data_IF_764849321732
#
_entry.id   IF_764849321732
#
_cell.length_a   1.000
_cell.length_b   1.000
_cell.length_c   1.000
_cell.angle_alpha   90.00
_cell.angle_beta   90.00
_cell.angle_gamma   90.00
#
_symmetry.space_group_name_H-M   'P 1'
#
loop_
_entity.id
_entity.type
_entity.pdbx_description
1 polymer ?
#
# COMPACT_ATOMS: atom_id res chain seq x y z
N UNK A 1 4.71 22.41 -50.98
CA UNK A 1 6.00 22.77 -50.46
C UNK A 1 5.90 22.59 -48.52
N UNK A 2 6.69 21.54 -48.93
CA UNK A 2 7.08 21.19 -47.12
C UNK A 2 7.17 22.59 -46.10
N UNK A 3 6.40 22.77 -45.86
CA UNK A 3 6.33 23.72 -44.50
C UNK A 3 7.91 23.81 -43.57
N UNK A 4 8.75 24.72 -43.59
CA UNK A 4 9.92 24.36 -42.92
C UNK A 4 9.62 24.09 -41.76
N UNK A 5 8.62 24.66 -41.23
CA UNK A 5 8.20 24.59 -39.42
C UNK A 5 8.08 23.53 -38.87
N UNK A 6 7.39 22.63 -40.07
CA UNK A 6 7.10 21.09 -39.64
C UNK A 6 7.88 20.15 -39.78
N UNK A 7 9.22 20.42 -40.46
CA UNK A 7 10.08 19.19 -40.65
C UNK A 7 10.85 20.13 -39.46
N UNK A 8 10.96 21.45 -39.15
CA UNK A 8 11.73 21.28 -37.62
C UNK A 8 10.98 20.87 -36.29
N UNK A 9 9.58 20.56 -36.22
CA UNK A 9 8.85 20.24 -35.07
C UNK A 9 9.11 18.31 -35.37
N UNK A 10 8.99 17.81 -37.01
CA UNK A 10 8.96 16.63 -36.50
C UNK A 10 10.56 16.23 -36.51
N UNK A 11 11.75 16.41 -36.87
CA UNK A 11 12.77 16.27 -36.27
C UNK A 11 13.21 16.55 -34.39
N UNK A 12 12.65 17.56 -34.49
CA UNK A 12 12.50 17.69 -33.04
C UNK A 12 12.25 16.86 -31.71
N UNK A 13 11.18 16.30 -32.20
CA UNK A 13 10.17 15.23 -31.90
C UNK A 13 10.91 13.75 -32.14
N UNK A 14 11.35 13.64 -33.23
CA UNK A 14 12.27 12.54 -33.44
C UNK A 14 13.46 12.47 -32.29
N UNK A 15 13.88 13.10 -32.16
CA UNK A 15 15.20 13.14 -31.41
C UNK A 15 14.73 13.25 -29.65
N UNK A 16 13.39 13.85 -29.38
CA UNK A 16 12.84 13.86 -28.20
C UNK A 16 12.45 12.24 -27.53
N UNK A 17 11.58 11.42 -28.70
CA UNK A 17 11.57 10.20 -28.51
C UNK A 17 12.27 9.27 -28.34
N UNK A 18 13.82 9.88 -29.12
CA UNK A 18 14.77 8.67 -28.95
C UNK A 18 15.56 8.97 -27.85
N UNK A 19 15.81 9.95 -27.10
CA UNK A 19 16.19 10.74 -25.79
C UNK A 19 15.24 10.00 -25.07
N UNK A 20 14.26 10.57 -24.78
CA UNK A 20 13.07 9.81 -23.71
C UNK A 20 13.09 8.07 -23.47
N UNK A 21 13.03 7.65 -24.78
CA UNK A 21 12.88 5.99 -25.33
C UNK A 21 14.66 5.75 -24.33
N UNK A 22 15.56 6.23 -24.95
CA UNK A 22 17.17 5.61 -24.15
C UNK A 22 17.17 5.96 -22.91
N UNK A 23 17.03 7.04 -22.20
CA UNK A 23 16.76 7.50 -20.94
C UNK A 23 15.83 6.33 -19.96
N UNK A 24 14.67 6.00 -20.85
CA UNK A 24 14.15 5.03 -19.87
C UNK A 24 14.68 3.70 -19.34
N UNK A 25 15.17 3.21 -20.44
CA UNK A 25 16.25 1.76 -20.85
C UNK A 25 16.95 2.30 -19.68
N UNK A 26 17.97 3.10 -20.27
CA UNK A 26 19.20 3.70 -19.12
C UNK A 26 18.66 3.37 -17.73
N UNK A 27 17.61 4.51 -17.11
CA UNK A 27 17.57 4.07 -15.90
C UNK A 27 16.82 2.98 -15.64
N UNK A 28 16.09 1.38 -16.34
CA UNK A 28 15.93 0.55 -15.54
C UNK A 28 17.13 -0.37 -15.51
N UNK A 29 18.23 -0.02 -17.18
CA UNK A 29 19.11 -1.01 -16.33
C UNK A 29 20.23 -0.64 -15.91
N UNK A 30 20.29 0.34 -14.93
CA UNK A 30 21.58 1.37 -14.46
C UNK A 30 22.02 0.88 -12.87
N UNK A 31 23.07 0.78 -12.76
CA UNK A 31 23.92 -0.56 -11.52
C UNK A 31 23.36 0.92 -10.39
N UNK A 32 22.29 0.68 -9.25
CA UNK A 32 22.32 1.28 -8.79
C UNK A 32 23.24 1.71 -7.49
N UNK A 33 24.45 0.84 -7.66
CA UNK A 33 25.58 1.05 -6.50
C UNK A 33 26.56 1.99 -7.49
N UNK A 34 26.60 1.69 -8.24
CA UNK A 34 27.66 3.01 -9.15
C UNK A 34 26.73 4.30 -9.52
N UNK A 35 25.34 4.30 -9.21
CA UNK A 35 24.72 5.45 -9.47
C UNK A 35 24.50 6.06 -8.09
N UNK A 36 24.71 5.25 -6.41
CA UNK A 36 25.11 5.62 -5.47
C UNK A 36 26.46 6.91 -5.48
N UNK A 37 27.39 6.15 -6.01
CA UNK A 37 28.65 6.16 -6.20
C UNK A 37 28.98 7.91 -6.78
N UNK A 38 27.66 8.21 -7.49
CA UNK A 38 27.95 9.34 -8.60
C UNK A 38 26.92 10.15 -7.15
N UNK A 39 25.74 10.13 -6.68
CA UNK A 39 25.46 10.96 -6.05
C UNK A 39 26.22 11.23 -4.38
N UNK A 40 26.93 10.87 -4.38
CA UNK A 40 27.84 11.31 -2.84
C UNK A 40 29.21 11.78 -3.59
N UNK A 41 29.16 11.37 -4.82
CA UNK A 41 30.07 12.69 -5.33
C UNK A 41 29.51 14.35 -5.45
N UNK A 42 28.13 14.59 -5.32
CA UNK A 42 27.63 15.73 -5.23
C UNK A 42 27.94 16.11 -6.46
N UNK A 43 27.25 17.39 -7.02
CA UNK A 43 27.78 18.55 -7.90
C UNK A 43 26.40 18.27 -8.66
N UNK A 44 25.81 19.08 -9.48
CA UNK A 44 24.34 18.86 -10.55
C UNK A 44 23.95 17.41 -10.98
N UNK A 45 24.70 16.23 -11.40
CA UNK A 45 24.44 15.25 -12.11
C UNK A 45 23.93 14.25 -10.70
N UNK A 46 24.98 14.30 -9.79
CA UNK A 46 24.69 13.68 -8.57
C UNK A 46 22.72 14.20 -7.60
N UNK A 47 22.76 15.49 -7.83
CA UNK A 47 21.35 15.98 -7.54
C UNK A 47 20.11 15.20 -8.32
N UNK A 48 20.59 15.47 -9.47
CA UNK A 48 19.55 14.75 -10.48
C UNK A 48 19.39 13.80 -10.38
N UNK A 49 20.37 12.57 -10.12
CA UNK A 49 20.54 11.22 -10.11
C UNK A 49 19.35 10.68 -8.72
N UNK A 50 19.97 11.60 -7.68
CA UNK A 50 19.09 11.35 -6.34
C UNK A 50 17.62 11.91 -6.71
N UNK A 51 17.57 13.02 -7.08
CA UNK A 51 15.95 13.27 -7.59
C UNK A 51 15.42 12.12 -8.02
N UNK A 52 15.74 11.80 -9.14
CA UNK A 52 15.24 10.87 -9.88
C UNK A 52 15.35 9.04 -9.58
N UNK A 53 16.22 8.99 -9.15
CA UNK A 53 16.28 7.27 -7.80
C UNK A 53 15.30 7.46 -6.77
N UNK A 54 15.27 8.39 -5.88
CA UNK A 54 14.22 8.71 -4.80
C UNK A 54 12.74 8.55 -5.06
N UNK A 55 12.69 9.38 -6.47
CA UNK A 55 11.27 8.79 -6.91
C UNK A 55 11.28 8.90 -8.51
N UNK A 56 11.88 7.15 -8.25
CA UNK A 56 11.78 6.14 -9.48
C UNK A 56 10.35 5.83 -9.80
N UNK A 57 9.87 5.93 -9.25
CA UNK A 57 8.04 5.87 -10.41
C UNK A 57 7.52 6.89 -11.04
N UNK A 58 7.20 7.78 -10.14
CA UNK A 58 7.00 9.40 -10.47
C UNK A 58 7.82 9.81 -12.26
N UNK A 59 9.65 9.29 -11.83
CA UNK A 59 10.20 9.53 -12.68
C UNK A 59 10.02 9.06 -14.43
N UNK A 60 9.58 7.02 -13.95
CA UNK A 60 8.99 6.64 -15.50
C UNK A 60 7.90 6.63 -15.80
N UNK A 61 7.34 7.16 -15.08
CA UNK A 61 5.89 7.62 -15.80
C UNK A 61 5.66 8.58 -16.81
N UNK A 62 6.69 10.04 -15.43
CA UNK A 62 6.94 11.04 -16.84
C UNK A 62 7.27 10.86 -18.08
N UNK A 63 8.97 10.00 -17.88
CA UNK A 63 9.51 9.96 -19.24
C UNK A 63 8.35 9.37 -20.33
N UNK A 64 7.40 7.91 -19.75
CA UNK A 64 6.51 6.93 -20.69
C UNK A 64 5.47 8.30 -21.29
N UNK A 65 4.70 8.95 -19.93
CA UNK A 65 3.76 10.07 -20.38
C UNK A 65 4.71 11.00 -21.65
N UNK A 66 5.60 11.66 -21.61
CA UNK A 66 6.71 12.81 -22.50
C UNK A 66 7.14 11.80 -23.65
N UNK A 67 7.45 10.59 -23.97
CA UNK A 67 7.38 9.96 -25.18
C UNK A 67 6.04 9.89 -26.18
N UNK A 68 4.92 9.32 -25.37
CA UNK A 68 3.41 9.36 -25.67
C UNK A 68 3.26 10.68 -26.39
N UNK A 69 3.40 11.87 -25.91
CA UNK A 69 3.06 13.36 -26.51
C UNK A 69 3.75 13.08 -27.30
N UNK A 70 5.29 12.65 -27.25
CA UNK A 70 6.25 13.13 -28.49
C UNK A 70 5.78 12.60 -29.67
N UNK A 71 5.41 10.89 -29.76
CA UNK A 71 4.78 10.32 -30.19
C UNK A 71 3.78 11.19 -31.27
N UNK A 72 2.75 11.67 -30.84
CA UNK A 72 1.42 12.02 -31.07
C UNK A 72 2.30 13.22 -31.83
N UNK A 73 3.48 14.51 -31.58
CA UNK A 73 3.17 15.43 -32.16
C UNK A 73 4.40 14.74 -33.94
N UNK A 74 5.33 14.13 -33.80
CA UNK A 74 5.51 13.40 -34.70
C UNK A 74 4.88 12.51 -35.70
N UNK A 75 3.81 12.27 -35.31
CA UNK A 75 3.04 11.44 -36.17
C UNK A 75 1.83 12.48 -36.76
N UNK A 76 1.75 13.93 -36.35
CA UNK A 76 0.92 15.09 -37.02
C UNK A 76 2.27 15.26 -37.89
N UNK A 77 3.34 15.57 -37.64
CA UNK A 77 4.01 16.45 -38.31
C UNK A 77 5.03 15.13 -39.66
N UNK A 78 4.85 13.73 -39.78
CA UNK A 78 5.15 12.80 -40.23
C UNK A 78 3.87 12.88 -41.68
N UNK A 79 2.53 12.67 -40.95
CA UNK A 79 1.31 12.99 -41.83
C UNK A 79 1.57 14.20 -43.22
N UNK A 80 1.96 15.18 -42.25
CA UNK A 80 1.67 16.74 -43.05
C UNK A 80 2.53 16.29 -43.74
N UNK A 81 3.98 15.83 -43.64
CA UNK A 81 5.46 15.49 -44.95
C UNK A 81 4.70 14.21 -45.50
N UNK A 82 4.29 13.51 -45.55
CA UNK A 82 4.24 12.27 -46.55
C UNK A 82 2.90 12.29 -47.24
N UNK A 83 1.92 12.75 -46.44
CA UNK A 83 1.03 12.90 -47.64
C UNK A 83 1.07 13.06 -48.98
N UNK A 84 1.61 14.90 -49.16
CA UNK A 84 1.53 16.10 -50.37
C UNK A 84 2.21 14.67 -51.27
N UNK A 85 3.65 14.12 -50.81
CA UNK A 85 4.31 13.06 -51.69
C UNK A 85 3.44 11.94 -51.82
N UNK A 86 3.13 11.11 -51.03
CA UNK A 86 1.88 10.55 -51.40
C UNK A 86 1.06 10.09 -52.43
N UNK A 87 0.15 11.10 -51.89
CA UNK A 87 -0.88 11.41 -53.29
C UNK A 87 -0.09 11.66 -54.92
N UNK A 88 0.72 12.06 -54.86
CA UNK A 88 1.41 11.96 -56.25
C UNK A 88 1.66 10.74 -56.62
N UNK A 89 2.13 9.80 -55.97
CA UNK A 89 2.47 8.59 -55.96
C UNK A 89 0.67 7.78 -56.77
N UNK A 90 -0.28 7.85 -55.93
CA UNK A 90 -1.07 7.45 -55.88
C UNK A 90 -2.66 7.71 -54.87
N UNK A 91 -3.39 8.45 -55.85
CA UNK A 91 -4.38 9.67 -55.26
C UNK A 91 -5.76 8.42 -54.82
N UNK A 92 -5.21 7.84 -53.68
CA UNK A 92 -6.51 7.16 -53.07
C UNK A 92 -6.29 7.22 -51.48
N UNK A 93 -7.30 7.50 -51.08
CA UNK A 93 -7.12 8.04 -49.56
C UNK A 93 -6.60 6.64 -48.39
N UNK A 94 -7.22 5.41 -48.49
CA UNK A 94 -6.94 4.51 -48.21
C UNK A 94 -5.77 3.96 -47.84
N UNK A 95 -4.49 4.13 -49.03
CA UNK A 95 -3.74 4.36 -49.88
C UNK A 95 -2.57 5.14 -48.87
N UNK A 96 -3.28 6.36 -49.27
CA UNK A 96 -2.63 7.47 -48.57
C UNK A 96 -2.30 6.75 -46.80
N UNK A 97 -3.23 6.94 -46.70
CA UNK A 97 -3.32 6.45 -44.88
C UNK A 97 -2.63 5.49 -44.67
N UNK A 98 -3.01 4.28 -45.11
CA UNK A 98 -1.87 3.41 -44.80
C UNK A 98 -0.89 3.06 -44.69
N UNK A 99 0.01 3.71 -46.09
CA UNK A 99 1.27 3.61 -46.45
C UNK A 99 1.76 4.30 -45.94
N UNK A 100 1.52 6.50 -45.07
CA UNK A 100 2.22 6.91 -44.31
C UNK A 100 2.19 6.28 -42.69
N UNK A 101 1.12 5.63 -42.94
CA UNK A 101 1.38 5.32 -41.34
C UNK A 101 2.28 3.94 -40.89
N UNK A 102 2.64 2.88 -41.82
CA UNK A 102 3.91 2.25 -42.33
C UNK A 102 4.86 2.63 -41.91
N UNK A 103 5.33 3.65 -43.33
CA UNK A 103 6.35 4.28 -43.63
C UNK A 103 6.93 5.38 -42.21
N UNK A 104 5.81 5.72 -41.35
CA UNK A 104 6.22 6.67 -39.87
C UNK A 104 6.48 5.87 -38.69
N UNK A 105 6.07 4.65 -38.91
CA UNK A 105 6.09 3.68 -37.87
C UNK A 105 7.26 2.99 -37.85
N UNK A 106 7.75 2.74 -39.51
CA UNK A 106 8.80 2.03 -39.39
C UNK A 106 9.77 3.37 -39.26
N UNK A 107 10.28 4.35 -39.64
CA UNK A 107 10.64 5.82 -39.07
C UNK A 107 10.85 6.12 -37.87
N UNK A 108 9.86 6.00 -36.73
CA UNK A 108 10.14 5.98 -35.41
C UNK A 108 10.25 4.73 -34.67
N UNK A 109 9.84 3.66 -34.99
CA UNK A 109 10.62 2.54 -34.42
C UNK A 109 12.14 2.16 -34.92
N UNK A 110 12.61 2.36 -35.70
CA UNK A 110 14.19 2.70 -35.86
C UNK A 110 14.55 3.89 -35.12
N UNK A 111 14.66 4.94 -35.76
CA UNK A 111 15.31 6.33 -35.25
C UNK A 111 15.15 6.45 -33.56
N UNK A 112 13.81 6.16 -33.36
CA UNK A 112 13.32 6.86 -32.17
C UNK A 112 12.79 6.16 -30.93
N UNK A 113 13.30 4.82 -31.42
CA UNK A 113 13.16 3.82 -30.07
C UNK A 113 13.89 2.78 -30.27
N UNK A 114 14.17 1.71 -31.25
CA UNK A 114 15.19 1.01 -31.60
C UNK A 114 16.41 0.78 -31.45
N UNK A 115 17.15 2.23 -31.86
CA UNK A 115 18.63 2.39 -31.82
C UNK A 115 18.66 3.39 -30.92
N UNK A 116 18.03 3.77 -30.07
CA UNK A 116 18.36 4.38 -28.96
C UNK A 116 18.30 3.90 -28.11
N UNK A 117 17.43 3.11 -27.57
CA UNK A 117 17.14 1.81 -26.70
C UNK A 117 18.63 0.98 -26.71
N UNK A 118 19.13 0.72 -27.77
CA UNK A 118 20.22 -0.47 -28.40
C UNK A 118 21.43 0.40 -27.44
N UNK A 119 21.69 2.04 -27.76
CA UNK A 119 22.78 2.64 -27.83
C UNK A 119 23.12 2.78 -26.28
N UNK A 120 21.85 3.20 -25.41
CA UNK A 120 22.05 3.44 -24.04
C UNK A 120 21.76 2.23 -23.42
N UNK A 121 21.53 1.59 -23.65
CA UNK A 121 21.47 0.23 -22.91
C UNK A 121 23.30 -0.65 -22.72
N UNK A 122 24.28 -0.08 -23.72
CA UNK A 122 25.35 -0.29 -23.49
C UNK A 122 25.71 -0.37 -22.77
N UNK A 123 26.10 1.13 -22.39
CA UNK A 123 26.36 2.00 -21.12
C UNK A 123 25.59 2.63 -20.41
N UNK A 124 24.69 2.18 -19.50
CA UNK A 124 23.89 3.04 -18.74
C UNK A 124 24.11 3.72 -18.00
N UNK A 125 24.56 3.71 -17.12
CA UNK A 125 24.89 4.80 -16.18
C UNK A 125 26.03 5.98 -16.65
N UNK A 126 26.99 5.73 -17.63
CA UNK A 126 27.27 6.72 -18.19
C UNK A 126 26.28 8.13 -18.90
N UNK A 127 25.12 7.01 -19.90
CA UNK A 127 24.06 7.95 -20.51
C UNK A 127 23.47 8.34 -19.76
N UNK A 128 22.94 7.92 -18.52
CA UNK A 128 22.34 8.55 -17.33
C UNK A 128 23.27 9.77 -16.46
N UNK A 129 24.35 9.96 -16.35
CA UNK A 129 25.02 10.83 -15.53
C UNK A 129 25.33 12.11 -16.60
N UNK A 130 25.19 11.76 -18.15
CA UNK A 130 25.25 12.55 -18.89
C UNK A 130 24.10 13.89 -19.42
N UNK A 131 23.09 12.65 -19.12
CA UNK A 131 21.44 13.46 -19.53
C UNK A 131 20.77 13.72 -18.48
N UNK A 132 21.04 13.35 -17.01
CA UNK A 132 20.42 13.85 -15.98
C UNK A 132 20.05 15.47 -15.82
N UNK A 133 21.56 16.33 -15.90
CA UNK A 133 21.15 17.71 -15.37
C UNK A 133 20.16 18.45 -16.70
N UNK A 134 19.81 17.64 -17.72
CA UNK A 134 19.05 18.30 -18.88
C UNK A 134 17.89 17.67 -18.62
N UNK A 135 17.70 16.49 -18.32
CA UNK A 135 16.35 15.95 -17.80
C UNK A 135 15.64 16.72 -16.55
N UNK A 136 16.75 17.24 -15.66
CA UNK A 136 16.46 17.77 -14.58
C UNK A 136 15.47 19.26 -14.86
N UNK A 137 16.60 19.94 -15.61
CA UNK A 137 15.92 20.77 -16.12
C UNK A 137 14.56 21.31 -16.84
N UNK A 138 15.02 19.71 -18.08
CA UNK A 138 13.32 19.71 -18.39
C UNK A 138 12.31 19.57 -17.74
N UNK A 139 12.21 18.61 -16.72
CA UNK A 139 11.68 18.75 -16.05
C UNK A 139 11.24 20.06 -15.07
N UNK A 140 12.10 20.52 -14.89
CA UNK A 140 11.77 21.96 -14.06
C UNK A 140 11.08 22.97 -14.91
N UNK A 141 11.69 23.27 -15.79
CA UNK A 141 10.99 24.23 -16.82
C UNK A 141 9.17 23.64 -17.62
N UNK A 142 9.11 21.97 -17.47
CA UNK A 142 7.27 21.58 -17.67
C UNK A 142 6.99 22.02 -16.40
N UNK A 143 7.58 21.75 -15.52
CA UNK A 143 6.73 22.64 -13.89
C UNK A 143 6.75 23.95 -14.41
N UNK A 144 7.41 24.72 -14.85
CA UNK A 144 7.26 26.19 -14.49
C UNK A 144 6.14 26.55 -14.99
N UNK A 145 5.48 25.59 -16.87
CA UNK A 145 4.86 25.95 -17.76
C UNK A 145 4.01 25.84 -17.76
N UNK A 146 3.79 24.52 -16.64
CA UNK A 146 2.36 24.41 -15.98
C UNK A 146 1.85 24.83 -14.62
N UNK A 147 2.82 25.68 -14.31
CA UNK A 147 2.89 26.29 -12.91
C UNK A 147 2.51 27.70 -13.26
N UNK A 148 1.62 28.32 -14.74
CA UNK A 148 1.21 29.31 -14.71
C UNK A 148 -0.16 29.52 -14.98
N UNK A 149 -1.08 28.34 -13.90
CA UNK A 149 -2.29 28.70 -13.73
C UNK A 149 -2.10 28.18 -12.29
N UNK A 150 -2.01 29.51 -11.00
CA UNK A 150 -2.29 29.34 -10.18
C UNK A 150 -3.77 29.22 -9.46
N UNK A 151 -4.13 28.19 -9.86
CA UNK A 151 -5.68 27.93 -9.53
C UNK A 151 -5.20 27.27 -8.31
N UNK A 152 -5.50 28.38 -7.25
CA UNK A 152 -5.56 27.74 -5.46
C UNK A 152 -6.63 26.90 -5.76
N UNK A 153 -6.11 25.57 -5.86
CA UNK A 153 -6.89 24.40 -5.56
C UNK A 153 -6.77 24.53 -4.19
N UNK A 154 -7.79 25.40 -3.06
CA UNK A 154 -8.41 25.16 -2.08
C UNK A 154 -8.83 23.78 -2.33
N UNK A 155 -7.95 22.84 -1.95
CA UNK A 155 -8.14 21.65 -1.04
C UNK A 155 -8.22 21.98 0.46
N UNK A 156 -9.70 22.11 0.33
CA UNK A 156 -9.95 22.06 1.67
C UNK A 156 -9.44 20.75 2.09
N UNK A 157 -8.07 20.71 2.89
CA UNK A 157 -7.94 20.11 4.18
C UNK A 157 -9.20 20.76 4.78
N UNK A 158 -10.08 19.41 4.52
CA UNK A 158 -11.06 19.66 6.09
C UNK A 158 -9.58 18.91 6.94
N UNK A 159 -9.40 20.08 8.03
CA UNK A 159 -8.48 19.26 9.01
C UNK A 159 -9.45 18.37 9.79
N UNK A 160 -9.64 17.25 9.20
CA UNK A 160 -9.75 16.12 9.53
C UNK A 160 -9.22 16.21 10.90
N UNK A 161 -10.73 16.41 12.25
CA UNK A 161 -10.22 16.24 13.38
C UNK A 161 -9.71 14.51 13.98
N UNK A 162 -8.13 14.68 14.01
CA UNK A 162 -7.55 13.30 14.39
C UNK A 162 -8.38 12.50 15.47
N UNK A 163 -9.38 12.64 15.89
CA UNK A 163 -10.13 12.66 17.66
C UNK A 163 -11.24 12.09 16.83
N UNK A 164 -12.32 12.05 15.44
CA UNK A 164 -13.27 11.89 14.86
C UNK A 164 -13.23 11.17 13.70
N UNK A 165 -12.19 11.59 13.04
CA UNK A 165 -11.69 10.95 11.48
C UNK A 165 -10.47 9.86 11.47
N UNK A 166 -11.26 8.35 11.59
CA UNK A 166 -10.01 7.55 11.46
C UNK A 166 -8.86 7.64 10.36
N UNK A 167 -7.89 7.69 10.66
CA UNK A 167 -6.77 7.76 9.59
C UNK A 167 -6.85 6.21 8.40
N UNK A 168 -7.56 4.83 9.28
CA UNK A 168 -7.63 4.28 8.18
C UNK A 168 -9.05 3.60 8.66
N UNK A 169 -10.10 2.67 8.00
CA UNK A 169 -11.16 2.53 7.35
C UNK A 169 -11.20 1.12 6.75
N UNK A 170 -11.31 0.10 7.96
CA UNK A 170 -10.99 -1.15 7.24
C UNK A 170 -12.71 -1.88 7.33
N UNK A 171 -13.23 -2.51 5.96
CA UNK A 171 -14.37 -3.40 6.48
C UNK A 171 -14.77 -4.61 5.50
N UNK A 172 -15.45 -5.52 6.78
CA UNK A 172 -15.13 -6.97 6.85
C UNK A 172 -13.48 -7.61 6.46
N UNK A 173 -13.18 -6.95 7.43
CA UNK A 173 -11.65 -8.04 7.81
C UNK A 173 -11.65 -9.31 8.19
N UNK A 174 -10.70 -9.58 7.38
CA UNK A 174 -10.70 -11.26 7.60
C UNK A 174 -8.96 -11.14 7.83
N UNK A 175 -8.23 -11.54 8.78
CA UNK A 175 -6.76 -11.27 9.12
C UNK A 175 -6.05 -12.18 9.73
N UNK A 176 -4.89 -12.61 9.17
CA UNK A 176 -4.19 -13.73 10.05
C UNK A 176 -2.75 -12.88 10.89
N UNK A 177 -2.78 -12.67 12.30
CA UNK A 177 -1.44 -12.11 12.57
C UNK A 177 -0.79 -13.50 13.14
N UNK A 178 0.77 -13.29 12.99
CA UNK A 178 1.55 -14.03 13.62
C UNK A 178 2.48 -13.15 14.23
N UNK A 179 2.46 -13.85 15.27
CA UNK A 179 3.43 -13.41 16.36
C UNK A 179 4.56 -14.61 16.16
N UNK A 180 5.87 -13.61 16.51
CA UNK A 180 7.27 -14.85 16.41
C UNK A 180 7.80 -16.16 15.52
N UNK A 181 6.53 -15.97 14.42
CA UNK A 181 7.13 -17.10 13.86
C UNK A 181 6.07 -18.35 13.97
N UNK A 182 5.23 -18.74 15.09
CA UNK A 182 5.25 -19.98 15.99
C UNK A 182 3.54 -20.15 16.35
N UNK A 183 2.89 -19.13 16.95
CA UNK A 183 1.44 -18.48 16.97
C UNK A 183 0.76 -17.63 16.22
N UNK A 184 -0.31 -17.96 15.67
CA UNK A 184 -0.89 -17.55 14.42
C UNK A 184 -2.45 -17.33 14.96
N UNK A 185 -2.94 -16.00 14.65
CA UNK A 185 -4.67 -15.33 15.16
C UNK A 185 -5.14 -15.01 13.96
N UNK A 186 -6.31 -15.61 13.68
CA UNK A 186 -7.28 -15.43 12.60
C UNK A 186 -8.31 -14.73 13.29
N UNK A 187 -8.50 -13.11 13.07
CA UNK A 187 -9.02 -12.01 13.10
C UNK A 187 -10.14 -11.91 12.13
N UNK A 188 -11.49 -11.98 12.98
CA UNK A 188 -12.88 -11.24 11.69
C UNK A 188 -13.39 -10.28 12.62
N UNK A 189 -14.05 -9.47 11.59
CA UNK A 189 -14.22 -8.50 12.39
C UNK A 189 -15.11 -7.44 11.00
N UNK A 190 -16.37 -6.89 11.29
CA UNK A 190 -16.66 -6.20 9.89
C UNK A 190 -16.56 -4.78 9.99
N UNK A 191 -15.91 -4.02 10.77
CA UNK A 191 -15.78 -2.91 10.30
C UNK A 191 -14.31 -2.59 11.51
N UNK A 192 -13.20 -2.21 11.69
CA UNK A 192 -12.23 -1.84 12.12
C UNK A 192 -12.02 -0.75 11.87
N UNK A 193 -11.42 0.28 12.97
CA UNK A 193 -11.60 2.14 12.39
C UNK A 193 -10.00 1.99 13.00
N UNK A 194 -8.98 2.77 12.62
CA UNK A 194 -7.41 2.91 13.15
C UNK A 194 -7.64 4.48 13.11
N UNK A 195 -7.31 5.11 14.58
CA UNK A 195 -7.37 6.64 14.70
C UNK A 195 -5.75 6.49 15.26
N UNK A 196 -4.38 6.88 14.36
CA UNK A 196 -3.07 6.67 14.44
C UNK A 196 -2.82 8.25 14.66
N UNK A 197 -3.37 8.98 14.40
CA UNK A 197 -2.95 10.70 14.47
C UNK A 197 -3.71 11.47 16.06
N UNK A 198 -4.49 10.54 17.09
CA UNK A 198 -5.52 11.10 17.95
C UNK A 198 -4.74 11.24 18.43
N UNK A 199 -4.45 12.23 19.71
CA UNK A 199 -3.92 12.47 20.94
C UNK A 199 -3.56 11.01 21.62
N UNK A 200 -4.42 10.15 21.83
CA UNK A 200 -4.46 8.65 22.10
C UNK A 200 -4.45 7.66 20.90
N UNK A 201 -3.80 7.24 20.17
CA UNK A 201 -3.86 6.37 19.08
C UNK A 201 -4.43 5.02 19.57
N UNK A 202 -5.53 5.10 18.62
CA UNK A 202 -6.35 3.78 19.16
C UNK A 202 -7.04 3.10 17.98
N UNK A 203 -7.61 2.13 17.87
CA UNK A 203 -8.37 0.66 17.31
C UNK A 203 -9.39 0.86 17.77
N UNK A 204 -10.51 1.02 17.11
CA UNK A 204 -11.98 0.62 17.70
C UNK A 204 -12.83 -0.49 16.63
N UNK A 205 -13.10 -1.82 17.05
CA UNK A 205 -13.97 -2.63 16.47
C UNK A 205 -15.38 -2.81 17.27
N UNK A 206 -16.19 -1.83 16.61
CA UNK A 206 -17.65 -1.17 16.74
C UNK A 206 -18.91 -2.67 16.90
N UNK A 207 -18.54 -3.11 15.92
CA UNK A 207 -19.57 -3.94 15.56
C UNK A 207 -19.05 -5.73 15.47
N UNK A 208 -18.31 -5.73 16.88
CA UNK A 208 -17.54 -7.01 17.39
C UNK A 208 -16.53 -7.63 16.64
N UNK A 209 -15.78 -8.33 17.27
CA UNK A 209 -15.05 -9.25 17.14
C UNK A 209 -14.55 -10.80 17.19
N UNK A 210 -14.44 -11.60 16.46
CA UNK A 210 -13.83 -12.76 16.50
C UNK A 210 -12.47 -13.33 15.98
N UNK A 211 -11.55 -13.62 17.20
CA UNK A 211 -10.30 -14.28 17.29
C UNK A 211 -10.64 -15.49 17.14
N UNK A 212 -9.96 -16.54 16.53
CA UNK A 212 -9.35 -17.49 16.76
C UNK A 212 -7.83 -18.04 16.29
N UNK A 213 -7.53 -18.35 18.07
CA UNK A 213 -5.82 -18.95 17.78
C UNK A 213 -5.41 -20.34 17.37
N UNK A 214 -4.54 -20.97 16.77
CA UNK A 214 -3.85 -22.35 15.69
C UNK A 214 -2.75 -22.34 17.03
N UNK A 215 -2.67 -23.16 17.16
CA UNK A 215 -1.28 -24.62 17.41
C UNK A 215 -0.55 -24.37 16.00
N UNK A 216 0.63 -25.16 16.25
CA UNK A 216 1.56 -25.36 15.75
C UNK A 216 1.44 -26.04 14.15
N UNK A 217 0.17 -27.37 14.36
CA UNK A 217 -0.17 -28.12 13.73
C UNK A 217 -1.95 -27.47 12.75
N UNK A 218 -2.05 -26.09 12.90
CA UNK A 218 -3.11 -25.75 12.42
C UNK A 218 -4.13 -25.92 13.02
N UNK A 219 -4.36 -26.28 14.08
CA UNK A 219 -6.04 -27.02 14.85
C UNK A 219 -6.74 -25.55 15.90
N UNK A 220 -7.36 -25.31 15.65
CA UNK A 220 -7.78 -24.57 16.51
C UNK A 220 -7.98 -25.02 18.37
N UNK A 221 -6.97 -24.00 18.51
CA UNK A 221 -7.49 -24.57 20.27
C UNK A 221 -7.78 -23.19 21.36
N UNK A 222 -7.80 -22.05 20.56
CA UNK A 222 -8.68 -21.09 21.34
C UNK A 222 -9.74 -20.12 20.72
N UNK A 223 -10.99 -19.62 20.73
CA UNK A 223 -11.40 -18.61 20.59
C UNK A 223 -12.03 -17.50 21.69
N UNK A 224 -12.06 -16.62 21.35
CA UNK A 224 -12.34 -15.66 21.76
C UNK A 224 -13.38 -14.40 20.98
N UNK A 225 -14.38 -14.15 21.38
CA UNK A 225 -15.43 -12.73 20.66
C UNK A 225 -15.87 -11.95 21.96
N UNK A 226 -15.97 -11.22 20.88
CA UNK A 226 -16.76 -9.65 22.28
C UNK A 226 -17.96 -9.03 20.97
N UNK A 227 -18.53 -8.01 21.50
CA UNK A 227 -19.65 -7.24 20.27
C UNK A 227 -19.11 -6.08 20.06
N UNK A 228 -18.07 -5.52 21.25
CA UNK A 228 -16.97 -4.27 20.98
C UNK A 228 -15.84 -4.37 21.33
N UNK A 229 -14.95 -4.14 20.83
CA UNK A 229 -13.26 -3.78 21.20
C UNK A 229 -12.64 -2.62 20.91
N UNK A 230 -11.76 -1.91 21.46
CA UNK A 230 -10.51 -0.88 21.24
C UNK A 230 -9.21 -1.24 22.24
N UNK A 231 -8.45 -0.92 20.86
CA UNK A 231 -6.76 -1.33 21.19
C UNK A 231 -6.05 -0.21 21.46
N UNK A 232 -5.66 0.17 22.56
CA UNK A 232 -4.88 1.46 22.59
C UNK A 232 -3.39 1.29 21.78
N UNK A 233 -3.11 1.81 21.18
CA UNK A 233 -1.67 1.26 20.84
C UNK A 233 -0.66 1.62 21.11
N UNK A 234 -0.20 2.87 22.22
CA UNK A 234 0.61 3.70 23.15
C UNK A 234 0.49 2.78 24.00
N UNK A 235 -1.13 2.47 24.74
CA UNK A 235 -0.71 1.29 25.76
C UNK A 235 -0.49 0.12 25.68
N UNK A 236 -0.52 -0.69 24.55
CA UNK A 236 -0.56 -1.76 23.93
C UNK A 236 -1.55 -2.47 25.07
N UNK A 237 -2.77 -1.95 25.22
CA UNK A 237 -4.09 -2.51 26.46
C UNK A 237 -4.97 -2.51 25.30
N UNK A 238 -5.58 -3.61 24.95
CA UNK A 238 -7.14 -4.18 24.70
C UNK A 238 -7.86 -4.31 25.47
N UNK A 239 -8.65 -3.54 25.48
CA UNK A 239 -9.98 -3.11 26.06
C UNK A 239 -11.65 -3.94 24.81
N UNK A 240 -11.79 -5.30 25.87
CA UNK A 240 -13.18 -5.71 25.27
C UNK A 240 -14.44 -5.41 25.97
N UNK A 241 -15.64 -5.34 25.38
CA UNK A 241 -16.62 -4.50 26.09
C UNK A 241 -17.91 -5.52 25.42
N UNK A 242 -18.89 -5.45 26.34
CA UNK A 242 -20.24 -6.43 25.82
C UNK A 242 -19.68 -8.10 25.81
N UNK A 243 -20.55 -8.68 26.41
CA UNK A 243 -20.74 -10.35 25.94
C UNK A 243 -19.00 -10.51 25.48
N UNK A 244 -18.19 -10.95 26.13
CA UNK A 244 -17.10 -11.21 25.98
C UNK A 244 -16.77 -12.97 26.52
N UNK A 245 -16.94 -13.52 25.18
CA UNK A 245 -16.61 -15.30 25.77
C UNK A 245 -15.84 -15.40 25.14
N UNK A 246 -14.34 -16.51 25.71
CA UNK A 246 -13.51 -17.02 25.59
C UNK A 246 -13.36 -18.38 26.09
N UNK A 247 -12.77 -19.24 25.10
CA UNK A 247 -12.55 -20.34 25.05
C UNK A 247 -10.75 -20.67 25.31
N UNK A 248 -10.26 -21.47 26.32
CA UNK A 248 -9.12 -22.07 26.40
C UNK A 248 -8.57 -22.81 25.85
N UNK A 249 -7.10 -23.15 25.76
CA UNK A 249 -6.44 -24.97 25.05
C UNK A 249 -6.75 -25.62 26.14
N UNK A 250 -7.14 -25.42 27.30
CA UNK A 250 -7.62 -26.54 28.04
C UNK A 250 -9.57 -26.89 27.75
N UNK A 251 -9.97 -26.26 27.23
CA UNK A 251 -11.44 -26.10 26.75
C UNK A 251 -12.36 -25.28 27.64
N UNK A 252 -11.90 -25.06 28.56
CA UNK A 252 -12.93 -24.01 29.54
C UNK A 252 -13.18 -23.16 29.21
N UNK A 253 -14.32 -22.62 29.67
CA UNK A 253 -14.99 -21.61 28.50
C UNK A 253 -15.55 -20.20 29.98
N UNK A 254 -14.75 -18.99 29.52
CA UNK A 254 -14.58 -17.55 30.32
C UNK A 254 -16.04 -16.83 29.61
N UNK A 255 -17.01 -16.23 30.36
CA UNK A 255 -17.92 -15.52 30.24
C UNK A 255 -17.75 -13.84 30.89
N UNK A 256 -17.39 -12.68 30.22
CA UNK A 256 -17.70 -11.61 31.11
C UNK A 256 -18.19 -10.52 30.42
N UNK A 257 -18.55 -9.70 31.37
CA UNK A 257 -19.15 -7.96 29.99
C UNK A 257 -18.04 -7.40 30.01
N UNK A 258 -16.84 -7.40 30.66
CA UNK A 258 -15.39 -5.97 30.03
C UNK A 258 -14.62 -7.70 30.49
N UNK A 259 -13.39 -7.49 29.63
CA UNK A 259 -11.76 -7.61 30.16
C UNK A 259 -11.14 -6.89 29.15
N UNK A 260 -9.68 -6.73 29.80
CA UNK A 260 -8.93 -6.14 29.31
C UNK A 260 -7.39 -7.02 29.31
N UNK A 261 -6.63 -6.51 28.50
CA UNK A 261 -5.46 -7.57 28.53
C UNK A 261 -4.14 -6.62 27.99
N UNK A 262 -3.12 -6.45 28.94
CA UNK A 262 -2.24 -5.93 28.79
C UNK A 262 -0.86 -6.60 28.61
N UNK A 263 -0.29 -6.22 27.59
CA UNK A 263 0.71 -6.79 26.49
C UNK A 263 1.85 -6.57 26.99
N UNK A 264 2.14 -5.45 27.88
CA UNK A 264 3.78 -5.24 28.45
C UNK A 264 3.60 -6.29 29.95
N UNK A 265 2.34 -6.22 30.66
CA UNK A 265 2.21 -7.03 31.60
C UNK A 265 2.15 -8.85 31.34
N UNK A 266 1.67 -8.89 29.94
CA UNK A 266 0.68 -10.01 29.21
C UNK A 266 -0.10 -11.15 30.69
N UNK A 267 -0.87 -9.98 31.01
CA UNK A 267 -1.93 -10.08 32.17
C UNK A 267 -3.30 -9.98 31.71
N UNK A 268 -4.55 -10.83 31.65
CA UNK A 268 -5.69 -10.61 31.33
C UNK A 268 -6.60 -10.33 32.47
N UNK A 269 -7.32 -9.21 32.63
CA UNK A 269 -8.12 -9.20 33.89
C UNK A 269 -8.97 -8.57 33.52
N UNK A 270 -9.88 -8.39 34.21
CA UNK A 270 -11.44 -8.12 34.71
C UNK A 270 -12.32 -7.59 36.15
N UNK A 271 -12.48 -6.21 36.95
CA UNK A 271 -13.40 -6.15 37.43
C UNK A 271 -15.13 -6.29 37.14
N UNK A 272 -15.13 -7.39 36.18
CA UNK A 272 -17.13 -7.43 36.10
C UNK A 272 -16.71 -8.35 36.31
N UNK A 273 -18.35 -8.82 36.93
CA UNK A 273 -18.53 -10.47 37.05
C UNK A 273 -17.85 -11.44 35.90
N UNK A 274 -17.25 -12.85 36.37
CA UNK A 274 -17.34 -13.31 35.83
C UNK A 274 -17.55 -14.97 35.77
N UNK A 275 -17.65 -15.47 34.87
CA UNK A 275 -18.36 -16.59 34.93
C UNK A 275 -17.61 -17.83 34.16
N UNK A 276 -16.80 -18.88 34.83
CA UNK A 276 -16.17 -19.33 33.87
C UNK A 276 -16.72 -21.32 34.35
N UNK A 277 -16.73 -21.78 33.59
CA UNK A 277 -17.56 -23.39 32.91
C UNK A 277 -16.07 -24.09 32.94
N UNK A 278 -15.45 -24.81 33.51
CA UNK A 278 -15.30 -25.85 33.61
C UNK A 278 -15.45 -27.11 33.62
N UNK A 279 -14.54 -28.24 33.39
CA UNK A 279 -15.14 -29.93 33.10
C UNK A 279 -15.64 -30.39 34.12
N UNK A 280 -15.02 -29.57 35.66
CA UNK A 280 -15.12 -30.73 37.06
C UNK A 280 -16.19 -29.48 37.83
N UNK A 281 -15.96 -28.25 37.44
CA UNK A 281 -16.80 -27.22 38.35
C UNK A 281 -17.45 -25.70 37.34
N UNK A 282 -18.11 -25.11 37.99
CA UNK A 282 -18.32 -23.85 37.78
C UNK A 282 -18.04 -22.81 38.61
N UNK A 283 -17.02 -21.76 37.95
CA UNK A 283 -16.48 -20.70 39.56
C UNK A 283 -17.36 -19.55 38.75
N UNK A 284 -18.15 -19.04 39.81
CA UNK A 284 -17.97 -17.40 39.52
C UNK A 284 -17.75 -16.20 40.56
N UNK A 285 -17.62 -14.95 40.05
CA UNK A 285 -17.07 -14.05 40.88
C UNK A 285 -16.71 -12.69 40.33
N UNK A 286 -15.69 -12.05 41.04
CA UNK A 286 -15.39 -10.36 40.77
C UNK A 286 -13.77 -10.48 41.02
N UNK A 287 -13.22 -9.72 40.31
CA UNK A 287 -12.02 -9.20 40.15
C UNK A 287 -11.17 -10.41 39.48
N UNK A 288 -11.22 -10.78 38.36
CA UNK A 288 -10.60 -11.65 37.66
C UNK A 288 -8.95 -11.13 37.16
N UNK A 289 -8.11 -11.80 37.43
CA UNK A 289 -6.70 -11.88 36.73
C UNK A 289 -5.86 -13.52 36.33
N UNK A 290 -4.91 -13.12 35.00
CA UNK A 290 -4.49 -14.37 34.65
C UNK A 290 -3.74 -14.45 33.72
N UNK A 291 -2.67 -14.83 33.46
CA UNK A 291 -2.03 -15.22 32.14
C UNK A 291 -2.78 -15.30 30.84
N UNK A 292 -2.19 -14.98 30.01
CA UNK A 292 -2.53 -14.76 28.80
C UNK A 292 -3.36 -15.79 28.03
N UNK A 293 -2.98 -17.10 28.50
CA UNK A 293 -3.48 -18.41 27.80
C UNK A 293 -4.62 -18.93 28.93
N UNK A 294 -5.05 -17.98 29.94
CA UNK A 294 -6.32 -18.13 30.69
C UNK A 294 -6.40 -19.46 31.22
N UNK A 295 -5.03 -20.23 31.60
CA UNK A 295 -4.29 -21.82 32.54
C UNK A 295 -4.60 -20.91 33.97
N UNK A 296 -3.63 -20.20 34.22
CA UNK A 296 -3.27 -19.52 35.72
C UNK A 296 -4.22 -18.26 36.08
N UNK A 297 -5.09 -18.77 36.60
CA UNK A 297 -5.62 -17.54 37.35
C UNK A 297 -6.31 -17.30 38.77
N UNK A 298 -6.79 -16.33 39.42
CA UNK A 298 -7.01 -15.82 40.62
C UNK A 298 -8.13 -14.96 40.39
N UNK A 299 -9.20 -14.96 40.98
CA UNK A 299 -10.46 -14.46 41.39
C UNK A 299 -10.74 -13.97 43.03
N UNK A 300 -10.30 -12.64 42.96
CA UNK A 300 -10.34 -12.00 43.99
C UNK A 300 -11.74 -11.92 44.92
N UNK A 301 -12.68 -12.10 44.16
CA UNK A 301 -14.04 -12.53 45.27
C UNK A 301 -15.09 -13.05 44.61
N UNK A 302 -14.54 -14.99 44.99
CA UNK A 302 -15.36 -15.39 44.28
C UNK A 302 -17.18 -15.50 45.13
N UNK A 303 -17.96 -15.58 44.02
CA UNK A 303 -19.24 -15.72 44.53
C UNK A 303 -19.68 -16.98 44.43
N UNK A 304 -19.24 -17.75 43.92
CA UNK A 304 -19.43 -19.50 44.00
C UNK A 304 -18.68 -20.12 43.57
N UNK A 305 -18.68 -21.25 44.08
CA UNK A 305 -17.86 -22.52 42.86
C UNK A 305 -18.67 -23.82 43.12
N UNK A 306 -18.90 -24.27 42.22
CA UNK A 306 -20.06 -25.34 42.46
C UNK A 306 -19.62 -26.96 41.46
N UNK A 307 -19.71 -27.55 41.70
CA UNK A 307 -19.40 -28.79 40.73
C UNK A 307 -20.00 -29.32 39.90
N UNK A 308 -19.77 -29.69 39.13
CA UNK A 308 -20.70 -30.37 37.55
C UNK A 308 -21.12 -30.96 38.30
N UNK A 309 -21.07 -32.12 38.96
CA UNK A 309 -21.41 -33.30 39.10
C UNK A 309 -22.56 -33.22 40.05
N UNK A 310 -22.77 -32.05 40.73
CA UNK A 310 -24.08 -31.88 41.34
C UNK A 310 -25.03 -31.66 40.25
N UNK A 311 -25.07 -30.94 39.08
CA UNK A 311 -26.31 -31.09 38.13
C UNK A 311 -26.73 -32.45 37.96
N UNK A 312 -26.00 -33.74 37.51
CA UNK A 312 -26.27 -34.62 36.80
C UNK A 312 -26.82 -36.03 38.22
N UNK A 313 -27.10 -35.74 39.57
CA UNK A 313 -27.72 -36.62 40.08
C UNK A 313 -29.39 -36.22 40.65
N UNK A 314 -30.22 -35.08 39.36
CA UNK A 314 -31.82 -34.92 39.60
C UNK A 314 -32.41 -35.84 38.78
N UNK A 315 -31.77 -36.69 37.78
CA UNK A 315 -33.07 -37.28 36.86
C UNK A 315 -32.79 -39.02 37.12
N UNK A 316 -33.33 -39.59 38.33
CA UNK A 316 -33.52 -40.48 38.54
C UNK A 316 -34.74 -40.88 39.85
N UNK A 317 -36.21 -40.59 39.53
CA UNK A 317 -37.00 -41.09 40.42
C UNK A 317 -38.05 -41.89 39.02
#
# INVERSE_FOLDING_TARGET
MIDSSWLIITILALIFSALFSGIEIAFVTSDRVRVELDVQKGGLVGRALNTFFSNSEFFISTILVGNNIVLVIYGMGAANMLEPWLVTVYPNQAFVLIAQTLISTGIILLTGEFFPKTVFRINPNRSLRLFAPLLLFAVAVGVCICACSDDKRETIALSANPETFPTMRTINVSTTISDSGYTRYHITTPLWLMFEEAAEPHWNFPDGLFIVQFNDSMVENGTFTADTATYLSKRKLWRFDRNVRMKNVDGDRFRTQQLFWDQNTHKVYSDSFIHIERSDRIIEGYGFESNEQMTDYVIRRPSGIFPTNAFMSGGKE
#
